data_IF_117305677590
#
_entry.id   IF_117305677590
#
_cell.length_a   1.000
_cell.length_b   1.000
_cell.length_c   1.000
_cell.angle_alpha   90.00
_cell.angle_beta   90.00
_cell.angle_gamma   90.00
#
_symmetry.space_group_name_H-M   'P 1'
#
loop_
_entity.id
_entity.type
_entity.pdbx_description
1 polymer ?
#
# COMPACT_ATOMS: atom_id res chain seq x y z
N UNK A 1 -21.27 -20.34 -3.38
CA UNK A 1 -20.65 -20.56 -3.24
C UNK A 1 -19.37 -19.44 -3.45
N UNK A 2 -19.29 -18.37 -2.86
CA UNK A 2 -18.92 -17.09 -2.79
C UNK A 2 -17.42 -16.85 -2.42
N UNK A 3 -16.96 -17.97 -1.69
CA UNK A 3 -15.35 -18.07 -0.59
C UNK A 3 -14.25 -17.55 -1.72
N UNK A 4 -14.38 -17.51 -3.27
CA UNK A 4 -12.77 -17.46 -3.72
C UNK A 4 -12.26 -15.99 -3.95
N UNK A 5 -13.41 -15.35 -4.38
CA UNK A 5 -13.03 -14.09 -4.74
C UNK A 5 -13.04 -12.70 -3.68
N UNK A 6 -14.08 -13.38 -3.31
CA UNK A 6 -14.78 -12.14 -1.94
C UNK A 6 -13.19 -12.12 -0.58
N UNK A 7 -13.17 -13.66 -0.37
CA UNK A 7 -11.53 -13.71 0.45
C UNK A 7 -10.67 -12.83 -0.39
N UNK A 8 -10.56 -13.33 -1.45
CA UNK A 8 -8.70 -12.84 -2.33
C UNK A 8 -9.55 -10.92 -2.19
N UNK A 9 -10.57 -10.47 -2.51
CA UNK A 9 -10.26 -8.99 -1.97
C UNK A 9 -10.21 -8.39 -0.59
N UNK A 10 -10.55 -8.89 0.47
CA UNK A 10 -10.19 -8.87 1.85
C UNK A 10 -9.00 -9.23 1.58
N UNK A 11 -8.42 -9.77 1.06
CA UNK A 11 -6.76 -10.20 1.26
C UNK A 11 -5.67 -8.75 0.66
N UNK A 12 -6.57 -8.82 -0.38
CA UNK A 12 -5.83 -7.33 -1.21
C UNK A 12 -5.79 -6.31 -0.30
N UNK A 13 -6.81 -5.99 0.05
CA UNK A 13 -7.43 -5.18 1.26
C UNK A 13 -7.03 -4.30 2.54
N UNK A 14 -6.32 -6.32 3.17
CA UNK A 14 -5.72 -6.36 4.61
C UNK A 14 -4.32 -5.49 3.81
N UNK A 15 -3.64 -6.09 2.82
CA UNK A 15 -2.21 -5.69 2.14
C UNK A 15 -2.28 -4.47 2.08
N UNK A 16 -3.15 -3.32 1.17
CA UNK A 16 -3.19 -2.45 1.09
C UNK A 16 -3.02 -1.11 2.45
N UNK A 17 -4.14 -2.31 3.68
CA UNK A 17 -3.60 -1.25 4.90
C UNK A 17 -2.84 -1.39 5.98
N UNK A 18 -1.78 -2.63 5.64
CA UNK A 18 -0.81 -3.03 6.38
C UNK A 18 0.30 -1.81 5.75
N UNK A 19 -0.06 -1.76 4.31
CA UNK A 19 1.28 -0.60 3.49
C UNK A 19 0.74 0.60 3.45
N UNK A 20 -0.50 1.05 4.02
CA UNK A 20 -0.17 2.55 4.40
C UNK A 20 0.12 2.63 5.60
N UNK A 21 -0.50 1.99 6.57
CA UNK A 21 0.71 2.05 7.98
C UNK A 21 2.10 2.34 7.97
N UNK A 22 2.52 1.14 6.72
CA UNK A 22 4.33 1.65 6.80
C UNK A 22 4.70 2.54 5.64
N UNK A 23 3.85 3.01 5.03
CA UNK A 23 3.88 4.49 4.54
C UNK A 23 4.30 5.83 5.76
N UNK A 24 3.14 5.86 6.14
CA UNK A 24 2.82 6.74 7.29
C UNK A 24 3.98 6.62 8.48
N UNK A 25 4.60 5.36 8.76
CA UNK A 25 5.60 4.92 9.70
C UNK A 25 6.59 5.16 8.61
N UNK A 26 7.24 5.37 7.61
CA UNK A 26 8.22 5.92 6.55
C UNK A 26 8.44 6.90 6.55
N UNK A 27 7.53 8.04 6.26
CA UNK A 27 6.94 9.34 6.72
C UNK A 27 7.52 10.02 8.08
N UNK A 28 7.13 9.18 9.13
CA UNK A 28 7.14 9.86 10.24
C UNK A 28 8.85 9.60 10.69
N UNK A 29 9.09 8.34 10.02
CA UNK A 29 10.95 8.32 10.13
C UNK A 29 11.79 9.59 9.10
N UNK A 30 10.98 9.53 8.16
CA UNK A 30 11.82 10.87 7.76
C UNK A 30 11.78 11.89 8.44
N UNK A 31 10.47 12.24 8.36
CA UNK A 31 10.42 13.50 9.13
C UNK A 31 11.40 13.40 10.44
N UNK A 32 11.78 12.29 11.46
CA UNK A 32 12.35 12.38 12.50
C UNK A 32 14.13 12.16 12.33
N UNK A 33 14.44 11.91 10.79
CA UNK A 33 15.52 12.07 10.66
C UNK A 33 16.54 13.66 9.68
N UNK A 34 14.87 14.17 8.47
CA UNK A 34 14.77 15.46 8.47
C UNK A 34 15.29 16.55 9.43
N UNK A 35 14.93 16.29 11.05
CA UNK A 35 14.39 17.02 12.22
C UNK A 35 16.30 17.07 12.69
N UNK A 36 16.95 15.74 12.67
CA UNK A 36 17.67 15.01 12.75
C UNK A 36 19.15 15.64 12.01
N UNK A 37 18.94 16.26 10.89
CA UNK A 37 19.99 16.80 9.73
C UNK A 37 20.18 15.57 9.17
N UNK A 38 20.11 14.20 9.52
CA UNK A 38 20.22 12.82 8.57
C UNK A 38 20.06 12.80 7.46
N UNK A 39 20.60 11.95 7.14
CA UNK A 39 20.53 11.32 5.51
C UNK A 39 18.94 10.77 5.36
N UNK A 40 18.37 11.47 4.63
CA UNK A 40 16.83 10.44 3.99
C UNK A 40 16.73 9.60 3.34
N UNK A 41 17.80 9.27 2.01
CA UNK A 41 17.92 8.74 0.71
C UNK A 41 17.21 7.58 0.98
N UNK A 42 17.86 6.60 1.94
CA UNK A 42 17.38 5.41 2.02
C UNK A 42 15.70 5.19 2.76
N UNK A 43 15.42 6.24 3.51
CA UNK A 43 14.17 5.96 4.04
C UNK A 43 12.73 6.64 2.57
N UNK A 44 13.66 7.49 2.04
CA UNK A 44 12.69 8.05 0.61
C UNK A 44 12.53 6.77 -0.28
N UNK A 45 13.57 5.93 -0.15
CA UNK A 45 13.32 5.01 -1.72
C UNK A 45 12.70 3.80 -0.69
N UNK A 46 12.44 3.65 0.60
CA UNK A 46 11.51 2.75 0.93
C UNK A 46 10.20 3.29 0.72
N UNK A 47 9.77 4.20 1.42
CA UNK A 47 8.51 5.40 1.00
C UNK A 47 8.22 5.21 -0.38
N UNK A 48 9.30 5.19 -1.69
CA UNK A 48 8.63 5.11 -2.71
C UNK A 48 8.50 3.91 -3.10
N UNK A 49 9.10 2.98 -2.77
CA UNK A 49 8.06 1.56 -3.27
C UNK A 49 7.01 0.91 -2.44
N UNK A 50 6.64 1.61 -1.36
CA UNK A 50 5.74 1.40 -0.85
C UNK A 50 4.65 1.94 -1.33
N UNK A 51 4.92 3.11 -2.19
CA UNK A 51 3.56 4.08 -3.57
C UNK A 51 3.43 2.98 -4.12
N UNK A 52 4.77 2.60 -4.88
CA UNK A 52 4.50 1.79 -6.23
C UNK A 52 3.66 0.40 -5.92
N UNK A 53 4.18 -0.27 -4.70
CA UNK A 53 3.02 -1.91 -4.45
C UNK A 53 1.75 -0.71 -4.00
N UNK A 54 1.27 0.17 -3.54
CA UNK A 54 0.30 0.60 -2.81
C UNK A 54 -0.62 1.04 -4.32
N UNK A 55 0.31 1.62 -5.38
CA UNK A 55 -0.54 2.13 -6.75
C UNK A 55 -0.98 0.83 -7.44
N UNK A 56 0.04 -0.64 -7.49
CA UNK A 56 0.18 -1.54 -8.21
C UNK A 56 -1.39 -2.40 -7.66
N UNK A 57 -1.39 -2.07 -5.94
CA UNK A 57 -2.34 -3.04 -5.36
C UNK A 57 -3.96 -2.34 -5.82
N UNK A 58 -3.87 -0.91 -5.67
CA UNK A 58 -5.18 -0.34 -6.13
C UNK A 58 -5.88 -0.44 -7.27
N UNK A 59 -4.80 -0.96 -8.40
CA UNK A 59 -5.23 -1.24 -10.00
C UNK A 59 -5.51 -2.27 -10.02
N UNK A 60 -5.01 -3.21 -9.29
CA UNK A 60 -6.02 -4.74 -9.04
C UNK A 60 -7.19 -4.73 -8.41
N UNK A 61 -7.60 -4.02 -7.31
CA UNK A 61 -8.57 -4.15 -6.46
C UNK A 61 -9.73 -3.36 -7.20
N UNK A 62 -9.22 -2.17 -8.39
CA UNK A 62 -10.61 -1.77 -9.04
C UNK A 62 -10.94 -2.70 -9.90
N UNK A 63 -9.73 -3.60 -10.58
CA UNK A 63 -10.06 -4.36 -11.81
C UNK A 63 -11.27 -5.21 -11.41
N UNK A 64 -10.89 -5.81 -10.15
CA UNK A 64 -11.73 -7.15 -9.55
C UNK A 64 -12.87 -6.19 -9.12
N UNK A 65 -13.34 -4.97 -8.80
CA UNK A 65 -14.53 -4.71 -8.04
C UNK A 65 -15.38 -4.36 -9.67
N UNK A 66 -14.42 -3.68 -10.70
CA UNK A 66 -15.07 -3.81 -12.20
C UNK A 66 -15.92 -5.15 -12.59
N UNK A 67 -14.73 -6.06 -12.58
CA UNK A 67 -15.30 -7.50 -12.62
C UNK A 67 -16.34 -8.17 -12.14
N UNK A 68 -16.45 -7.85 -10.78
CA UNK A 68 -17.85 -8.35 -9.86
C UNK A 68 -18.87 -7.19 -10.14
N UNK A 69 -18.58 -6.45 -10.38
CA UNK A 69 -19.57 -5.66 -11.26
C UNK A 69 -20.88 -5.81 -12.62
N UNK A 70 -19.92 -7.26 -13.26
CA UNK A 70 -20.30 -7.53 -14.69
C UNK A 70 -21.14 -9.36 -14.42
N UNK A 71 -20.92 -9.96 -13.48
CA UNK A 71 -21.45 -11.24 -12.78
C UNK A 71 -22.97 -11.14 -12.06
#
# INVERSE_FOLDING_TARGET
>A
MAGSAEERLDALNREIADLEEQQDACVSVIAALTDQGLDTAAAKAALRRIEDKLAALRVRTATFEGDARHV
#
